data_IF_327386875796
#
_entry.id   IF_327386875796
#
_cell.length_a   1.000
_cell.length_b   1.000
_cell.length_c   1.000
_cell.angle_alpha   90.00
_cell.angle_beta   90.00
_cell.angle_gamma   90.00
#
_symmetry.space_group_name_H-M   'P 1'
#
loop_
_entity.id
_entity.type
_entity.pdbx_description
1 polymer ?
#
# COMPACT_ATOMS: atom_id res chain seq x y z
N UNK A 1 -0.77 4.86 7.97
CA UNK A 1 -1.73 4.42 9.67
C UNK A 1 -1.49 2.89 9.27
N UNK A 2 -0.95 1.95 10.85
CA UNK A 2 -0.68 0.88 10.41
C UNK A 2 -1.63 0.08 11.43
N UNK A 3 -2.14 -1.55 10.96
CA UNK A 3 -2.95 -2.49 11.72
C UNK A 3 -2.62 -3.57 11.63
N UNK A 4 -2.85 -4.59 12.45
CA UNK A 4 -2.80 -5.62 12.18
C UNK A 4 -4.74 -6.44 11.68
N UNK A 5 -4.54 -6.91 10.90
CA UNK A 5 -6.13 -7.10 9.53
C UNK A 5 -5.91 -8.36 9.20
N UNK A 6 -7.48 -9.32 9.06
CA UNK A 6 -7.85 -10.00 7.58
C UNK A 6 -8.53 -9.37 6.69
N UNK A 7 -8.42 -10.44 5.96
CA UNK A 7 -8.52 -9.71 4.70
C UNK A 7 -9.87 -9.42 4.40
N UNK A 8 -11.43 -9.73 5.47
CA UNK A 8 -12.21 -9.50 5.14
C UNK A 8 -12.38 -7.69 5.81
N UNK A 9 -11.56 -7.43 6.73
CA UNK A 9 -11.25 -6.20 7.26
C UNK A 9 -10.87 -5.19 6.56
N UNK A 10 -10.05 -5.50 5.99
CA UNK A 10 -9.04 -4.58 5.17
C UNK A 10 -10.54 -3.34 4.08
N UNK A 11 -11.16 -3.52 3.85
CA UNK A 11 -11.82 -2.48 3.37
C UNK A 11 -12.86 -1.57 3.85
N UNK A 12 -13.27 -2.02 5.23
CA UNK A 12 -13.78 -0.98 6.20
C UNK A 12 -12.50 -0.46 6.53
N UNK A 13 -11.41 -0.70 6.75
CA UNK A 13 -10.26 -0.08 7.46
C UNK A 13 -9.80 0.69 6.39
N UNK A 14 -10.01 0.60 5.00
CA UNK A 14 -9.77 1.59 4.03
C UNK A 14 -10.78 3.11 4.06
N UNK A 15 -11.79 2.67 4.03
CA UNK A 15 -12.82 3.52 4.27
C UNK A 15 -12.69 4.33 4.84
N UNK A 16 -12.83 4.01 6.11
CA UNK A 16 -11.81 5.06 7.72
C UNK A 16 -10.79 5.38 7.78
N UNK A 17 -10.00 5.17 7.17
CA UNK A 17 -8.39 5.32 6.81
C UNK A 17 -8.23 7.13 6.29
N UNK A 18 -9.06 6.58 4.60
CA UNK A 18 -9.05 7.81 3.87
C UNK A 18 -10.51 8.77 3.88
N UNK A 19 -11.45 8.21 4.51
CA UNK A 19 -12.06 9.23 5.50
C UNK A 19 -11.43 10.13 6.33
N UNK A 20 -10.69 9.91 7.16
CA UNK A 20 -9.74 10.55 8.40
C UNK A 20 -8.49 11.38 7.86
N UNK A 21 -8.12 10.40 6.57
CA UNK A 21 -6.69 11.17 6.08
C UNK A 21 -7.79 12.65 4.98
N UNK A 22 -8.51 12.23 4.12
CA UNK A 22 -9.29 13.63 3.62
C UNK A 22 -9.65 14.58 4.31
N UNK A 23 -10.09 14.70 5.75
CA UNK A 23 -10.46 15.45 7.06
C UNK A 23 -9.52 16.02 7.51
N UNK A 24 -7.68 15.96 7.90
CA UNK A 24 -6.82 16.16 8.27
C UNK A 24 -6.46 17.64 8.41
N UNK A 25 -6.43 18.49 7.53
CA UNK A 25 -6.44 19.44 7.21
C UNK A 25 -6.15 19.83 5.99
N UNK A 26 -5.04 21.53 5.70
CA UNK A 26 -5.20 22.09 4.32
C UNK A 26 -3.90 21.42 4.37
N UNK A 27 -3.65 21.07 2.92
CA UNK A 27 -2.43 20.41 2.19
C UNK A 27 -2.61 19.14 2.15
N UNK A 28 -3.49 18.33 3.39
CA UNK A 28 -3.18 16.77 3.33
C UNK A 28 -4.15 16.16 2.12
N UNK A 29 -5.11 17.39 1.68
CA UNK A 29 -6.20 17.09 0.49
C UNK A 29 -5.64 16.74 -0.78
N UNK A 30 -4.32 17.47 -1.44
CA UNK A 30 -3.74 16.47 -2.34
C UNK A 30 -2.85 15.71 -2.20
N UNK A 31 -3.21 14.99 -3.08
CA UNK A 31 -2.11 13.47 -2.73
C UNK A 31 -0.86 13.87 -4.13
N UNK A 32 0.30 13.72 -3.31
CA UNK A 32 1.66 13.88 -4.33
C UNK A 32 2.19 12.67 -5.11
N UNK A 33 1.06 11.46 -4.82
CA UNK A 33 1.00 10.04 -5.90
C UNK A 33 -0.05 8.72 -5.30
N UNK A 34 0.48 8.28 -5.65
CA UNK A 34 -0.75 7.18 -5.59
C UNK A 34 -0.44 6.83 -4.17
N UNK A 35 -1.67 6.04 -3.47
CA UNK A 35 -1.81 5.40 -2.00
C UNK A 35 -1.27 4.48 -2.47
N UNK A 36 -0.49 3.87 -0.94
CA UNK A 36 -0.29 2.47 -1.14
C UNK A 36 -0.33 1.77 0.07
N UNK A 37 -0.38 0.28 0.00
CA UNK A 37 -0.17 -0.39 1.00
C UNK A 37 1.07 -0.78 1.34
N UNK A 38 1.40 -1.10 2.44
CA UNK A 38 2.61 -1.84 3.17
C UNK A 38 2.04 -3.13 3.85
N UNK A 39 2.79 -4.08 3.77
CA UNK A 39 2.92 -5.64 4.26
C UNK A 39 3.77 -5.99 4.99
N UNK A 40 3.74 -5.93 6.29
CA UNK A 40 5.02 -6.62 6.97
C UNK A 40 4.84 -8.34 7.26
N UNK A 41 3.34 -8.36 6.80
CA UNK A 41 3.19 -10.29 6.82
C UNK A 41 1.76 -10.47 5.47
N UNK A 42 1.78 -11.26 5.58
CA UNK A 42 0.63 -11.80 4.95
C UNK A 42 -0.68 -11.82 5.86
N UNK A 43 -1.82 -11.35 5.03
CA UNK A 43 -2.77 -10.55 5.35
C UNK A 43 -3.88 -11.46 4.31
N UNK A 44 -4.65 -12.74 5.13
CA UNK A 44 -5.22 -13.79 4.50
C UNK A 44 -6.79 -13.78 5.22
N UNK A 45 -7.63 -14.65 5.09
CA UNK A 45 -8.85 -14.98 5.94
C UNK A 45 -8.11 -15.60 6.88
N UNK A 46 -7.16 -16.17 6.65
CA UNK A 46 -6.71 -17.04 7.92
C UNK A 46 -5.13 -16.59 8.94
N UNK A 47 -4.97 -15.24 8.48
CA UNK A 47 -3.65 -14.40 8.59
C UNK A 47 -4.17 -13.22 9.22
N UNK A 48 -3.74 -12.53 10.18
CA UNK A 48 -4.10 -11.00 10.49
C UNK A 48 -2.60 -10.63 10.64
N UNK A 49 -2.44 -10.28 9.36
CA UNK A 49 -0.69 -9.26 9.11
C UNK A 49 -0.81 -7.64 9.31
N UNK A 50 0.31 -7.34 10.13
CA UNK A 50 0.50 -6.20 10.07
C UNK A 50 0.16 -5.35 8.46
N UNK A 51 -0.30 -4.49 8.70
CA UNK A 51 -0.54 -3.51 7.48
C UNK A 51 -0.55 -2.13 7.80
N UNK A 52 0.02 -1.17 6.73
CA UNK A 52 0.05 -0.10 7.08
C UNK A 52 -0.13 0.54 5.36
N UNK A 53 -1.44 1.53 5.68
CA UNK A 53 -2.10 2.37 4.33
C UNK A 53 -1.25 3.57 4.79
N UNK A 54 -0.14 3.99 3.85
CA UNK A 54 0.00 5.04 3.20
C UNK A 54 -0.55 5.90 2.50
N UNK A 55 -0.22 7.35 2.56
CA UNK A 55 -0.86 8.37 1.29
C UNK A 55 0.46 9.94 1.49
N UNK A 56 0.74 9.55 -0.04
CA UNK A 56 1.88 10.70 -0.56
C UNK A 56 1.23 11.80 -0.16
N UNK A 57 2.18 12.77 0.32
CA UNK A 57 1.39 13.92 0.46
C UNK A 57 2.88 15.26 -0.05
N UNK A 58 2.00 16.21 -0.16
CA UNK A 58 3.63 17.51 -0.61
C UNK A 58 4.36 18.08 0.91
N UNK A 59 5.67 18.09 0.76
CA UNK A 59 6.37 18.33 1.85
C UNK A 59 6.04 19.74 2.57
N UNK A 60 5.75 19.56 4.06
CA UNK A 60 5.58 20.61 4.53
C UNK A 60 4.13 20.85 5.42
N UNK A 61 3.47 19.56 5.14
CA UNK A 61 2.02 19.64 5.64
C UNK A 61 2.79 19.12 7.19
N UNK A 62 1.53 19.46 8.08
CA UNK A 62 1.27 19.35 9.52
C UNK A 62 0.48 18.62 9.59
N UNK A 63 0.25 17.52 10.47
CA UNK A 63 -1.46 17.09 10.63
C UNK A 63 -1.93 17.16 12.28
N UNK A 64 -3.29 17.50 11.87
CA UNK A 64 -4.11 17.96 13.01
C UNK A 64 -3.71 17.11 14.74
N UNK A 65 -3.60 17.25 15.82
CA UNK A 65 -3.68 16.80 16.57
C UNK A 65 -4.48 15.67 17.00
N UNK A 66 -6.20 15.92 16.25
CA UNK A 66 -6.73 14.54 16.39
C UNK A 66 -6.46 13.08 15.58
N UNK A 67 -5.29 14.03 14.58
CA UNK A 67 -4.63 12.25 14.11
C UNK A 67 -3.37 12.03 14.79
N UNK A 68 -3.59 11.38 16.04
CA UNK A 68 -2.09 11.21 16.81
C UNK A 68 -1.60 9.91 16.81
N UNK A 69 -2.63 9.28 16.05
CA UNK A 69 -2.51 7.48 14.72
C UNK A 69 -2.01 7.78 13.77
N UNK A 70 -1.85 8.57 13.19
CA UNK A 70 -1.07 9.40 11.97
C UNK A 70 0.55 9.71 12.62
N UNK A 71 1.22 8.71 11.31
CA UNK A 71 2.89 9.36 11.53
C UNK A 71 3.19 9.94 9.96
N UNK A 72 4.02 11.03 9.98
CA UNK A 72 4.63 11.78 8.67
C UNK A 72 6.02 11.10 9.15
N UNK A 73 6.23 10.81 7.71
CA UNK A 73 7.66 10.22 7.66
C UNK A 73 8.22 10.44 6.00
N UNK A 74 9.36 11.14 5.80
CA UNK A 74 9.79 11.02 4.47
C UNK A 74 10.49 9.75 3.95
N UNK A 75 9.53 9.89 2.52
CA UNK A 75 9.83 8.54 2.00
C UNK A 75 11.46 8.90 1.08
N UNK A 76 12.65 8.45 0.89
CA UNK A 76 13.78 8.85 0.16
C UNK A 76 13.20 8.09 -1.15
N UNK A 77 13.58 8.74 -2.26
CA UNK A 77 13.89 8.33 -3.51
C UNK A 77 14.20 6.52 -3.63
N UNK A 78 13.98 6.29 -4.36
CA UNK A 78 14.33 4.61 -4.59
C UNK A 78 13.98 4.04 -5.79
N UNK A 79 14.49 3.20 -6.61
CA UNK A 79 14.01 1.92 -7.51
C UNK A 79 12.78 1.10 -6.66
N UNK A 80 11.79 0.83 -7.93
CA UNK A 80 10.84 -0.56 -7.59
C UNK A 80 11.03 -1.13 -8.68
N UNK A 81 11.22 -2.77 -8.22
CA UNK A 81 10.72 -3.81 -9.34
C UNK A 81 9.31 -4.05 -8.57
N UNK A 82 8.48 -4.24 -9.92
CA UNK A 82 7.08 -4.28 -9.86
C UNK A 82 6.23 -5.28 -10.78
N UNK A 83 4.57 -5.67 -10.22
CA UNK A 83 4.27 -6.08 -10.96
C UNK A 83 2.96 -5.88 -11.57
N UNK A 84 2.01 -5.21 -11.97
CA UNK A 84 0.63 -4.77 -12.72
C UNK A 84 -0.48 -5.71 -12.37
N UNK A 85 -0.99 -5.50 -11.67
CA UNK A 85 -2.14 -6.81 -11.48
C UNK A 85 -3.52 -6.24 -11.26
N UNK A 86 -4.05 -6.73 -12.31
CA UNK A 86 -5.96 -6.47 -11.94
C UNK A 86 -6.49 -7.39 -11.10
N UNK A 87 -7.72 -6.35 -10.70
CA UNK A 87 -8.57 -6.65 -9.26
C UNK A 87 -8.62 -7.84 -8.88
N UNK A 88 -8.94 -8.95 -9.98
CA UNK A 88 -8.91 -10.39 -9.24
C UNK A 88 -8.03 -11.05 -8.35
N UNK A 89 -6.68 -10.25 -9.05
CA UNK A 89 -5.69 -10.95 -9.06
C UNK A 89 -5.11 -10.32 -7.42
N UNK A 90 -5.36 -9.14 -6.98
CA UNK A 90 -5.16 -7.91 -6.00
C UNK A 90 -4.54 -8.47 -4.08
N UNK A 91 -5.94 -9.08 -4.27
CA UNK A 91 -5.79 -9.94 -2.60
C UNK A 91 -5.10 -10.96 -2.52
N UNK A 92 -4.94 -11.36 -1.45
CA UNK A 92 -4.48 -12.59 -0.94
C UNK A 92 -5.68 -13.73 -0.80
N UNK A 93 -5.23 -15.04 -1.33
CA UNK A 93 -3.43 -15.57 -1.40
C UNK A 93 -3.80 -15.13 -3.29
N UNK A 94 -4.58 -14.62 -3.96
CA UNK A 94 -4.15 -14.53 -5.24
C UNK A 94 -3.05 -13.78 -5.75
N UNK A 95 -2.41 -12.76 -4.96
CA UNK A 95 -1.17 -12.09 -5.13
C UNK A 95 -0.14 -13.05 -5.18
N UNK A 96 -0.20 -13.94 -4.03
CA UNK A 96 0.87 -14.70 -3.62
C UNK A 96 2.28 -15.12 -5.10
N UNK A 97 1.53 -15.56 -6.21
CA UNK A 97 3.01 -15.88 -6.95
C UNK A 97 3.56 -14.70 -7.78
N UNK A 98 2.70 -13.60 -7.55
CA UNK A 98 3.22 -12.43 -7.72
C UNK A 98 4.55 -12.10 -6.83
N UNK A 99 4.22 -11.98 -5.84
CA UNK A 99 4.81 -11.55 -4.66
C UNK A 99 5.95 -12.04 -4.42
N UNK A 100 6.12 -14.15 -4.71
CA UNK A 100 7.19 -15.02 -4.86
C UNK A 100 7.94 -14.16 -6.25
N UNK A 101 7.39 -14.03 -7.28
CA UNK A 101 8.51 -13.63 -8.52
C UNK A 101 8.75 -12.34 -8.09
N UNK A 102 8.71 -11.29 -7.61
CA UNK A 102 9.32 -10.40 -7.33
C UNK A 102 10.39 -10.73 -6.68
N UNK A 103 10.12 -11.45 -5.25
CA UNK A 103 11.12 -11.63 -4.26
C UNK A 103 12.17 -12.70 -5.03
N UNK A 104 12.26 -13.71 -6.14
CA UNK A 104 12.85 -13.98 -6.79
C UNK A 104 13.62 -13.36 -7.80
N UNK A 105 13.37 -12.56 -8.47
CA UNK A 105 13.72 -11.54 -9.05
C UNK A 105 15.07 -10.59 -8.20
N UNK A 106 14.25 -10.46 -7.08
CA UNK A 106 15.50 -9.41 -6.60
C UNK A 106 16.74 -10.53 -6.17
N UNK A 107 16.61 -11.83 -5.02
CA UNK A 107 17.29 -12.69 -5.16
C UNK A 107 18.29 -12.38 -6.50
N UNK A 108 17.65 -12.93 -7.32
CA UNK A 108 18.73 -13.62 -8.67
C UNK A 108 19.62 -12.10 -9.04
N UNK A 109 19.14 -11.38 -9.11
CA UNK A 109 20.00 -9.87 -9.18
C UNK A 109 20.51 -9.31 -8.59
N UNK A 110 20.99 -9.68 -7.09
CA UNK A 110 21.32 -9.83 -5.88
C UNK A 110 21.46 -8.22 -5.64
N UNK A 111 19.81 -7.77 -5.88
CA UNK A 111 19.20 -6.64 -5.23
C UNK A 111 19.00 -6.34 -3.71
N UNK A 112 19.23 -5.05 -3.21
CA UNK A 112 18.74 -4.93 -1.72
C UNK A 112 17.22 -4.52 -1.36
N UNK A 113 16.28 -4.97 -0.62
CA UNK A 113 14.86 -4.30 -0.42
C UNK A 113 15.29 -3.01 0.36
N UNK A 114 14.42 -2.09 -0.06
CA UNK A 114 14.85 -0.89 0.87
C UNK A 114 13.54 -0.56 1.86
N UNK A 115 12.88 -1.89 1.57
CA UNK A 115 11.90 -1.80 3.08
C UNK A 115 10.69 -3.06 2.21
N UNK A 116 9.78 -3.01 3.37
CA UNK A 116 8.78 -4.62 2.88
C UNK A 116 7.48 -4.13 1.25
N UNK A 117 7.48 -5.35 1.16
CA UNK A 117 6.49 -5.71 -0.17
C UNK A 117 5.16 -4.40 -0.18
N UNK A 118 4.70 -4.08 -0.97
CA UNK A 118 3.59 -2.48 -1.23
C UNK A 118 2.92 -3.00 -2.35
N UNK A 119 1.78 -2.95 -2.04
CA UNK A 119 0.23 -2.43 -3.04
C UNK A 119 0.15 -1.07 -3.47
N UNK A 120 0.58 -0.87 -4.86
CA UNK A 120 0.53 0.81 -5.18
C UNK A 120 -1.11 0.70 -5.73
N UNK A 121 -1.97 1.35 -5.16
CA UNK A 121 -3.05 1.87 -5.30
C UNK A 121 -3.31 2.91 -6.88
N UNK A 122 -3.56 2.17 -7.66
CA UNK A 122 -3.29 2.97 -9.48
C UNK A 122 -4.83 3.30 -10.10
N UNK A 123 -5.95 2.47 -9.51
CA UNK A 123 -7.14 2.87 -10.22
C UNK A 123 -8.32 2.50 -8.80
N UNK A 124 -9.33 2.84 -8.86
CA UNK A 124 -10.46 3.13 -8.16
C UNK A 124 -11.14 1.76 -8.56
N UNK A 125 -10.83 0.63 -7.40
CA UNK A 125 -11.61 -0.49 -7.23
C UNK A 125 -12.88 -0.72 -7.28
N UNK A 126 -13.83 0.27 -6.98
CA UNK A 126 -15.13 0.44 -6.76
C UNK A 126 -15.90 0.40 -8.41
N UNK A 127 -15.01 1.09 -9.47
CA UNK A 127 -15.41 1.18 -10.71
C UNK A 127 -14.65 0.14 -11.84
N UNK A 128 -13.98 -0.85 -10.86
CA UNK A 128 -13.30 -1.82 -11.74
C UNK A 128 -13.83 -3.17 -12.38
N UNK A 129 -13.24 -3.54 -13.52
CA UNK A 129 -13.64 -5.07 -13.91
C UNK A 129 -12.79 -5.54 -13.22
N UNK A 130 -12.87 -7.18 -13.01
CA UNK A 130 -11.89 -8.39 -12.51
C UNK A 130 -10.64 -7.79 -13.28
N UNK A 131 -10.66 -7.77 -15.00
CA UNK A 131 -9.86 -7.60 -15.85
C UNK A 131 -8.98 -6.38 -15.80
N UNK A 132 -9.80 -5.51 -14.90
CA UNK A 132 -8.98 -3.97 -14.57
C UNK A 132 -7.55 -3.91 -13.60
N UNK A 133 -6.82 -3.54 -14.85
CA UNK A 133 -5.53 -3.10 -13.76
C UNK A 133 -5.80 -2.09 -12.39
N UNK A 134 -5.46 -2.52 -11.26
CA UNK A 134 -5.94 -1.79 -10.32
C UNK A 134 -5.14 -1.37 -9.44
N UNK A 135 -3.59 -2.29 -9.40
CA UNK A 135 -2.51 -1.77 -8.50
C UNK A 135 -1.04 -2.46 -8.83
N UNK A 136 -0.37 -2.02 -8.31
CA UNK A 136 1.15 -2.22 -8.71
C UNK A 136 1.47 -3.28 -7.32
N UNK A 137 1.76 -4.16 -7.56
CA UNK A 137 2.73 -5.15 -6.49
C UNK A 137 4.31 -4.98 -6.39
N UNK A 138 4.99 -3.94 -5.69
CA UNK A 138 6.18 -3.18 -5.82
C UNK A 138 7.22 -3.97 -4.43
N UNK A 139 8.80 -4.56 -4.66
CA UNK A 139 9.53 -4.08 -3.58
C UNK A 139 10.45 -2.69 -4.45
N UNK A 140 10.47 -2.29 -3.07
CA UNK A 140 11.37 -1.17 -3.53
C UNK A 140 12.70 -1.18 -2.80
N UNK A 141 13.73 -1.05 -3.98
CA UNK A 141 15.18 -1.07 -4.09
C UNK A 141 16.41 -0.36 -3.65
N UNK A 142 16.96 -0.70 -2.85
CA UNK A 142 18.30 0.61 -2.94
C UNK A 142 19.84 0.30 -3.75
#
# INVERSE_FOLDING_TARGET
MGRHLHANETGAFFDDAFARLRSSGPGVEGIAGCPFLVFYGEVSDDSDGPLELCRPVAAGVDLSPAMADVQLRAEPAHDEVFIRLALKDMGWPALAPAADALEAWVNERRRKPAGALRQVLIADQRTATPDTPVCDLSIPLR
#
